data_IF_179088182263
#
_entry.id   IF_179088182263
#
_cell.length_a   1.000
_cell.length_b   1.000
_cell.length_c   1.000
_cell.angle_alpha   90.00
_cell.angle_beta   90.00
_cell.angle_gamma   90.00
#
_symmetry.space_group_name_H-M   'P 1'
#
loop_
_entity.id
_entity.type
_entity.pdbx_description
1 polymer ?
#
# COMPACT_ATOMS: atom_id res chain seq x y z
N UNK A 1 -30.72 -25.06 -25.40
CA UNK A 1 -29.74 -23.91 -25.59
C UNK A 1 -28.28 -24.27 -25.44
N UNK A 2 -27.35 -23.81 -26.70
CA UNK A 2 -26.24 -24.49 -26.23
C UNK A 2 -24.91 -23.05 -25.43
N UNK A 3 -24.34 -23.23 -24.62
CA UNK A 3 -23.82 -22.46 -23.67
C UNK A 3 -22.49 -22.71 -24.70
N UNK A 4 -22.56 -21.18 -25.29
CA UNK A 4 -20.70 -20.96 -25.82
C UNK A 4 -19.81 -21.38 -24.67
N UNK A 5 -19.32 -22.27 -24.92
CA UNK A 5 -17.72 -22.57 -24.44
C UNK A 5 -17.30 -21.37 -24.10
N UNK A 6 -16.85 -21.05 -22.53
CA UNK A 6 -16.12 -19.57 -22.59
C UNK A 6 -14.47 -20.02 -23.40
N UNK A 7 -14.43 -18.62 -24.13
CA UNK A 7 -12.78 -19.03 -24.20
C UNK A 7 -11.91 -18.66 -23.20
N UNK A 8 -10.65 -19.57 -22.95
CA UNK A 8 -9.84 -19.82 -22.02
C UNK A 8 -9.20 -18.26 -21.92
N UNK A 9 -9.30 -17.03 -21.19
CA UNK A 9 -7.82 -15.88 -21.06
C UNK A 9 -6.55 -16.27 -20.86
N UNK A 10 -5.70 -15.80 -21.43
CA UNK A 10 -4.19 -16.00 -20.98
C UNK A 10 -3.70 -15.32 -20.72
N UNK A 11 -2.95 -14.90 -19.73
CA UNK A 11 -2.01 -13.64 -19.00
C UNK A 11 -0.66 -14.26 -18.64
N UNK A 12 0.18 -13.29 -19.24
CA UNK A 12 1.65 -13.72 -19.15
C UNK A 12 1.95 -12.93 -17.75
N UNK A 13 3.02 -13.35 -16.97
CA UNK A 13 3.53 -12.97 -15.62
C UNK A 13 3.71 -10.89 -16.34
N UNK A 14 4.94 -11.12 -17.38
CA UNK A 14 5.59 -9.97 -17.73
C UNK A 14 4.95 -9.08 -18.34
N UNK A 15 3.21 -9.24 -18.43
CA UNK A 15 2.12 -8.24 -18.35
C UNK A 15 1.63 -7.68 -17.11
N UNK A 16 2.04 -8.06 -16.18
CA UNK A 16 0.99 -8.18 -14.69
C UNK A 16 2.31 -7.14 -13.98
N UNK A 17 1.94 -6.04 -13.81
CA UNK A 17 2.70 -5.20 -12.36
C UNK A 17 3.02 -5.63 -11.07
N UNK A 18 3.63 -5.46 -10.96
CA UNK A 18 4.51 -6.58 -9.31
C UNK A 18 3.56 -5.56 -8.23
N UNK A 19 2.63 -6.24 -7.44
CA UNK A 19 2.63 -5.21 -6.12
C UNK A 19 2.94 -5.95 -4.91
N UNK A 20 4.10 -4.68 -4.27
CA UNK A 20 5.15 -4.91 -3.53
C UNK A 20 4.50 -4.24 -1.75
N UNK A 21 2.85 -3.90 -2.20
CA UNK A 21 2.51 -2.92 -0.95
C UNK A 21 2.84 -3.84 0.36
N UNK A 22 3.08 -5.51 0.57
CA UNK A 22 3.57 -6.32 1.57
C UNK A 22 4.66 -6.51 1.58
N UNK A 23 5.60 -6.21 0.65
CA UNK A 23 6.99 -6.64 0.44
C UNK A 23 7.29 -7.73 -0.76
N UNK A 24 7.97 -8.07 -0.91
CA UNK A 24 8.39 -9.20 -2.40
C UNK A 24 7.79 -8.51 -3.63
N UNK A 25 7.88 -9.78 -4.79
CA UNK A 25 7.11 -9.35 -6.08
C UNK A 25 5.83 -9.91 -6.11
N UNK A 26 4.76 -9.65 -5.71
CA UNK A 26 3.62 -10.42 -6.20
C UNK A 26 2.75 -9.90 -7.21
N UNK A 27 2.03 -11.05 -8.24
CA UNK A 27 2.06 -10.77 -9.67
C UNK A 27 0.39 -11.85 -9.33
N UNK A 28 -0.55 -11.62 -9.32
CA UNK A 28 -1.99 -12.32 -9.75
C UNK A 28 -2.44 -12.03 -11.11
N UNK A 29 -2.07 -13.58 -11.78
CA UNK A 29 -2.29 -13.65 -13.68
C UNK A 29 -3.14 -14.53 -13.40
N UNK A 30 -4.14 -15.52 -12.26
CA UNK A 30 -5.54 -15.64 -12.36
C UNK A 30 -6.60 -15.29 -11.03
N UNK A 31 -7.42 -14.45 -11.94
CA UNK A 31 -8.55 -13.49 -11.17
C UNK A 31 -9.44 -13.64 -11.73
N UNK A 32 -11.00 -13.39 -10.92
CA UNK A 32 -11.74 -12.90 -11.83
C UNK A 32 -11.93 -11.76 -12.65
N UNK A 33 -10.72 -10.68 -12.42
CA UNK A 33 -10.34 -9.45 -13.47
C UNK A 33 -9.80 -10.41 -14.37
N UNK A 34 -8.40 -11.09 -14.28
CA UNK A 34 -8.00 -11.13 -15.25
C UNK A 34 -8.27 -12.71 -16.49
N UNK A 35 -8.78 -13.42 -16.17
CA UNK A 35 -9.49 -14.54 -16.48
C UNK A 35 -10.70 -15.16 -16.43
N UNK A 36 -11.18 -14.62 -15.41
CA UNK A 36 -12.69 -14.50 -15.35
C UNK A 36 -13.03 -16.08 -14.69
N UNK A 37 -12.34 -16.17 -13.62
CA UNK A 37 -12.31 -17.49 -13.00
C UNK A 37 -13.00 -17.50 -11.76
N UNK A 38 -13.54 -18.24 -11.07
CA UNK A 38 -14.92 -18.24 -10.02
C UNK A 38 -14.46 -18.95 -8.45
N UNK A 39 -14.09 -19.64 -9.22
CA UNK A 39 -13.52 -20.94 -7.69
C UNK A 39 -12.48 -19.96 -7.00
N UNK A 40 -11.63 -18.82 -7.52
CA UNK A 40 -10.35 -18.68 -6.62
C UNK A 40 -9.49 -17.71 -7.22
N UNK A 41 -8.57 -17.51 -6.89
CA UNK A 41 -7.74 -16.60 -7.46
C UNK A 41 -5.86 -17.27 -7.35
N UNK A 42 -4.99 -16.69 -7.77
CA UNK A 42 -3.45 -17.25 -7.91
C UNK A 42 -2.57 -16.75 -8.51
N UNK A 43 -1.44 -16.49 -8.70
CA UNK A 43 -0.61 -15.97 -9.29
C UNK A 43 0.48 -16.70 -8.44
N UNK A 44 1.79 -15.73 -8.84
CA UNK A 44 3.37 -15.97 -8.45
C UNK A 44 3.94 -14.86 -7.73
N UNK A 45 4.37 -15.32 -6.19
CA UNK A 45 5.20 -14.34 -5.45
C UNK A 45 6.78 -14.79 -6.05
N UNK A 46 7.61 -13.76 -5.85
CA UNK A 46 9.23 -13.73 -5.79
C UNK A 46 9.58 -13.13 -5.00
N UNK A 47 10.69 -13.33 -4.06
CA UNK A 47 11.03 -12.80 -3.04
C UNK A 47 13.02 -12.98 -3.12
N UNK A 48 13.14 -11.88 -3.52
CA UNK A 48 14.78 -11.72 -3.30
C UNK A 48 15.64 -11.81 -1.74
N UNK A 49 16.72 -12.57 -1.66
CA UNK A 49 17.47 -12.68 -0.10
C UNK A 49 16.90 -11.72 0.55
N UNK A 50 16.45 -11.74 2.10
CA UNK A 50 15.86 -11.54 2.86
C UNK A 50 14.41 -10.86 3.10
N UNK A 51 14.27 -10.45 1.52
CA UNK A 51 12.80 -10.46 1.73
C UNK A 51 11.72 -11.23 2.07
N UNK A 52 10.73 -10.39 2.47
CA UNK A 52 9.27 -11.62 2.58
C UNK A 52 8.24 -10.61 2.68
N UNK A 53 7.26 -11.47 2.79
CA UNK A 53 5.26 -11.16 2.71
C UNK A 53 5.13 -10.76 3.91
N UNK A 54 4.72 -9.56 4.48
CA UNK A 54 4.17 -9.09 5.97
C UNK A 54 3.06 -10.28 6.47
N UNK A 55 3.57 -10.61 7.88
CA UNK A 55 1.98 -11.08 8.41
C UNK A 55 0.60 -10.71 8.18
N UNK A 56 -0.39 -11.72 7.81
CA UNK A 56 -1.90 -11.31 7.57
C UNK A 56 -2.47 -12.91 7.23
N UNK A 57 -3.65 -13.03 7.25
CA UNK A 57 -4.47 -13.66 7.52
C UNK A 57 -5.87 -13.76 6.60
N UNK A 58 -6.07 -15.05 5.55
CA UNK A 58 -7.57 -14.92 4.74
C UNK A 58 -8.69 -15.40 5.70
N UNK A 59 -9.89 -14.41 5.46
CA UNK A 59 -10.98 -14.84 6.41
C UNK A 59 -11.79 -16.32 5.93
N UNK A 60 -11.64 -15.78 4.47
CA UNK A 60 -12.54 -16.72 3.39
C UNK A 60 -12.02 -17.82 2.69
N UNK A 61 -11.00 -17.53 2.50
CA UNK A 61 -9.82 -18.60 1.35
C UNK A 61 -8.67 -19.25 2.18
N UNK A 62 -9.02 -20.45 1.87
CA UNK A 62 -7.63 -21.13 2.26
C UNK A 62 -6.25 -20.68 1.42
N UNK A 63 -5.19 -20.66 1.25
CA UNK A 63 -4.23 -20.57 0.45
C UNK A 63 -3.05 -22.00 0.13
N UNK A 64 -3.23 -21.95 -0.94
CA UNK A 64 -2.00 -23.13 -1.23
C UNK A 64 -1.28 -22.34 -2.26
N UNK A 65 0.26 -22.89 -1.69
CA UNK A 65 1.31 -22.50 -1.83
C UNK A 65 2.65 -23.76 -2.34
N UNK A 66 3.24 -23.50 -3.86
CA UNK A 66 4.06 -24.22 -4.18
C UNK A 66 5.24 -23.52 -4.28
N UNK A 67 6.52 -24.19 -3.88
CA UNK A 67 8.10 -23.37 -3.99
C UNK A 67 8.23 -24.12 -5.29
N UNK A 68 8.76 -23.40 -6.45
CA UNK A 68 9.62 -23.53 -7.60
C UNK A 68 11.05 -23.09 -7.33
N UNK A 69 11.71 -22.37 -6.95
CA UNK A 69 12.64 -21.84 -6.52
C UNK A 69 12.95 -21.51 -5.08
N UNK A 70 14.48 -21.48 -4.98
CA UNK A 70 14.93 -20.67 -3.59
C UNK A 70 14.65 -21.61 -2.19
N UNK A 71 15.17 -20.94 -1.18
CA UNK A 71 14.59 -21.33 0.29
C UNK A 71 14.10 -20.48 1.18
N UNK A 72 12.65 -20.91 1.90
CA UNK A 72 12.18 -19.89 2.40
C UNK A 72 11.87 -20.35 3.54
N UNK A 73 11.41 -19.65 4.59
CA UNK A 73 10.57 -20.13 5.99
C UNK A 73 9.15 -19.39 5.94
N UNK A 74 7.77 -20.31 5.80
CA UNK A 74 7.27 -19.44 6.49
C UNK A 74 6.42 -20.07 8.01
N UNK A 75 5.84 -18.70 8.57
CA UNK A 75 5.48 -18.66 10.08
C UNK A 75 4.18 -19.23 9.99
N UNK A 76 3.64 -19.92 10.39
CA UNK A 76 2.17 -20.28 11.01
C UNK A 76 1.83 -20.14 12.19
N UNK A 77 0.72 -19.11 12.72
CA UNK A 77 0.46 -19.16 14.01
C UNK A 77 1.60 -18.79 14.94
N UNK A 78 3.01 -18.68 14.77
CA UNK A 78 4.34 -18.32 15.17
C UNK A 78 5.16 -19.81 15.42
N UNK A 79 4.87 -20.71 14.22
CA UNK A 79 5.58 -21.76 14.45
C UNK A 79 6.12 -21.99 12.97
N UNK A 80 7.41 -21.82 12.52
CA UNK A 80 8.22 -21.59 12.06
C UNK A 80 8.44 -23.23 10.84
N UNK A 81 8.15 -22.88 9.45
CA UNK A 81 8.20 -24.56 8.80
C UNK A 81 9.02 -23.53 7.66
N UNK A 82 10.63 -24.53 7.38
CA UNK A 82 11.14 -24.36 5.91
C UNK A 82 10.45 -24.75 4.89
N UNK A 83 10.77 -24.13 3.68
CA UNK A 83 10.33 -24.61 2.53
C UNK A 83 11.61 -24.98 1.30
N UNK A 84 11.37 -25.74 0.68
CA UNK A 84 12.40 -26.08 -0.26
C UNK A 84 11.40 -26.13 -1.66
N UNK A 85 12.32 -26.33 -2.75
CA UNK A 85 11.92 -25.98 -4.37
C UNK A 85 11.38 -27.86 -4.00
N UNK A 86 10.00 -27.72 -4.65
CA UNK A 86 8.95 -29.07 -4.67
C UNK A 86 7.90 -29.57 -3.79
N UNK A 87 8.75 -28.27 -2.15
CA UNK A 87 7.28 -28.31 -1.22
C UNK A 87 5.88 -27.73 -1.48
N UNK A 88 4.95 -28.25 -1.12
CA UNK A 88 3.66 -27.77 -1.25
C UNK A 88 3.16 -27.25 0.43
N UNK A 89 2.51 -26.51 0.64
CA UNK A 89 1.39 -26.53 1.91
C UNK A 89 0.28 -25.06 1.27
N UNK A 90 -0.54 -25.99 2.43
CA UNK A 90 -1.39 -25.78 2.66
C UNK A 90 -1.88 -24.55 3.84
N UNK A 91 -2.03 -23.46 3.72
CA UNK A 91 -2.73 -22.73 5.04
C UNK A 91 -3.95 -22.40 4.81
N UNK A 92 -4.42 -23.03 6.08
CA UNK A 92 -6.09 -22.96 6.71
C UNK A 92 -6.51 -21.31 6.29
N UNK A 93 -7.73 -21.23 6.40
CA UNK A 93 -8.48 -19.98 6.89
C UNK A 93 -8.43 -19.77 8.01
N UNK A 94 -8.49 -18.45 8.47
CA UNK A 94 -7.91 -17.43 9.39
C UNK A 94 -6.28 -17.61 9.88
N UNK A 95 -5.57 -18.76 9.53
CA UNK A 95 -4.22 -18.85 10.02
C UNK A 95 -3.15 -17.67 9.91
N UNK A 96 -3.21 -17.40 10.95
CA UNK A 96 -2.05 -15.87 10.80
C UNK A 96 -0.97 -16.99 10.03
N UNK A 97 0.00 -16.16 8.73
CA UNK A 97 1.42 -16.52 8.05
C UNK A 97 2.09 -15.67 7.83
N UNK A 98 3.48 -15.72 7.61
CA UNK A 98 4.26 -14.82 6.91
C UNK A 98 5.10 -15.93 6.18
N UNK A 99 6.03 -15.09 4.96
CA UNK A 99 6.89 -15.59 4.36
C UNK A 99 8.08 -15.15 4.36
N UNK A 100 9.30 -15.27 4.65
CA UNK A 100 10.47 -15.08 4.49
C UNK A 100 11.53 -15.93 3.56
N UNK A 101 12.05 -15.22 2.70
CA UNK A 101 13.42 -15.68 1.69
C UNK A 101 14.63 -15.59 2.55
N UNK A 102 14.86 -16.81 3.20
CA UNK A 102 16.14 -16.98 4.37
C UNK A 102 17.20 -17.59 3.60
N UNK A 103 16.89 -17.90 2.21
CA UNK A 103 18.12 -18.67 1.32
C UNK A 103 18.84 -17.34 0.97
N UNK A 104 20.38 -17.36 0.56
CA UNK A 104 21.34 -16.36 -0.19
C UNK A 104 20.46 -16.03 -2.02
N UNK A 105 19.72 -16.67 -2.51
CA UNK A 105 19.17 -16.94 -3.99
C UNK A 105 17.56 -16.63 -4.12
N UNK A 106 17.32 -15.63 -4.93
CA UNK A 106 15.78 -15.50 -5.12
C UNK A 106 14.62 -16.92 -5.26
N UNK A 107 13.73 -16.83 -4.34
CA UNK A 107 12.36 -16.95 -3.93
C UNK A 107 11.41 -17.37 -4.83
N UNK A 108 11.10 -18.14 -5.53
CA UNK A 108 9.89 -18.28 -6.46
C UNK A 108 8.95 -18.92 -6.23
N UNK A 109 7.65 -18.50 -5.71
CA UNK A 109 6.32 -19.69 -5.33
C UNK A 109 5.20 -19.07 -6.28
N UNK A 110 4.79 -20.26 -6.43
CA UNK A 110 3.26 -20.24 -6.87
C UNK A 110 2.16 -19.84 -5.59
N UNK A 111 1.12 -19.11 -5.76
CA UNK A 111 0.17 -19.18 -4.79
C UNK A 111 -0.91 -19.25 -5.44
N UNK A 112 -2.13 -20.02 -4.94
CA UNK A 112 -3.04 -19.71 -5.15
C UNK A 112 -4.22 -19.91 -4.02
N UNK A 113 -5.24 -18.63 -3.85
CA UNK A 113 -6.09 -18.77 -3.05
C UNK A 113 -7.78 -19.31 -3.08
N UNK A 114 -8.35 -19.96 -2.63
CA UNK A 114 -9.97 -19.83 -2.74
C UNK A 114 -10.48 -20.74 -1.55
N UNK A 115 -12.33 -20.56 -1.13
CA UNK A 115 -12.41 -19.65 -2.45
C UNK A 115 -12.68 -18.34 -2.49
N UNK A 116 -13.31 -17.40 -3.45
CA UNK A 116 -13.39 -15.93 -3.58
C UNK A 116 -13.99 -15.54 -2.40
N UNK A 117 -13.18 -14.66 -1.87
CA UNK A 117 -14.30 -13.82 -0.70
C UNK A 117 -15.32 -13.01 -1.68
N UNK A 118 -16.28 -12.73 -0.77
CA UNK A 118 -17.33 -12.26 -0.91
C UNK A 118 -17.09 -10.65 -1.51
N UNK A 119 -16.11 -10.06 -1.10
CA UNK A 119 -15.86 -8.80 -1.42
C UNK A 119 -14.55 -8.45 -1.74
N UNK A 120 -13.37 -8.43 -2.47
CA UNK A 120 -11.79 -8.30 -2.29
C UNK A 120 -11.35 -7.18 -1.10
N UNK A 121 -12.08 -6.62 -0.73
CA UNK A 121 -11.39 -5.93 0.39
C UNK A 121 -12.16 -6.61 2.06
N UNK A 122 -12.97 -8.26 1.94
CA UNK A 122 -12.97 -8.64 2.78
C UNK A 122 -11.64 -9.81 3.07
N UNK A 123 -11.24 -9.73 2.09
CA UNK A 123 -10.67 -11.45 1.63
C UNK A 123 -9.88 -11.59 2.47
N UNK A 124 -8.65 -10.47 2.81
CA UNK A 124 -7.35 -10.58 3.46
C UNK A 124 -7.63 -9.24 4.53
N UNK A 125 -6.43 -9.52 5.64
CA UNK A 125 -6.38 -8.60 6.85
C UNK A 125 -5.04 -8.70 7.42
N UNK A 126 -4.51 -7.31 7.07
CA UNK A 126 -2.83 -7.48 7.78
C UNK A 126 -2.48 -7.31 9.17
N UNK A 127 -1.46 -7.86 9.72
CA UNK A 127 -1.39 -8.20 11.04
C UNK A 127 0.13 -7.46 11.28
N UNK A 128 0.56 -7.61 10.05
CA UNK A 128 1.63 -6.43 10.78
C UNK A 128 1.81 -5.31 9.79
N UNK A 129 2.72 -4.25 9.86
CA UNK A 129 2.41 -3.22 9.24
C UNK A 129 3.14 -3.58 8.23
N UNK A 130 2.35 -3.01 6.80
CA UNK A 130 3.24 -2.60 5.78
C UNK A 130 4.46 -2.24 5.49
N UNK A 131 5.89 -2.34 4.72
CA UNK A 131 6.97 -1.92 5.01
C UNK A 131 6.67 -0.42 4.34
N UNK A 132 5.96 -0.03 2.99
CA UNK A 132 5.92 1.47 2.45
C UNK A 132 4.81 2.22 2.70
N UNK A 133 3.65 1.09 3.64
CA UNK A 133 2.50 2.34 4.17
C UNK A 133 2.55 2.93 5.51
N UNK A 134 3.48 4.55 5.29
CA UNK A 134 3.02 5.09 6.32
C UNK A 134 1.51 5.30 6.74
N UNK A 135 1.37 4.77 8.05
CA UNK A 135 0.02 5.08 8.56
C UNK A 135 -0.15 6.63 8.54
N UNK A 136 -1.62 6.46 8.63
CA UNK A 136 -2.21 7.78 8.67
C UNK A 136 -1.74 9.38 9.58
N UNK A 137 -1.52 8.27 10.84
CA UNK A 137 -0.90 9.15 12.20
C UNK A 137 0.80 9.25 11.82
N UNK A 138 1.20 8.66 11.38
CA UNK A 138 2.67 8.76 10.75
C UNK A 138 2.66 9.88 9.88
N UNK A 139 2.47 9.98 9.08
CA UNK A 139 2.01 10.89 7.82
C UNK A 139 1.67 12.54 8.35
N UNK A 140 0.92 11.90 9.02
CA UNK A 140 -0.04 13.73 10.20
C UNK A 140 1.41 13.90 11.16
N UNK A 141 1.77 13.07 11.79
CA UNK A 141 2.81 13.28 12.46
C UNK A 141 4.31 13.76 11.96
N UNK A 142 4.85 13.59 10.72
CA UNK A 142 6.15 13.52 10.23
C UNK A 142 5.72 14.94 9.13
N UNK A 143 4.30 15.46 8.91
CA UNK A 143 4.62 16.82 8.45
C UNK A 143 4.05 17.72 9.49
N UNK A 144 3.69 17.56 10.60
CA UNK A 144 3.25 18.31 11.38
C UNK A 144 4.77 18.73 12.07
N UNK A 145 5.56 17.35 12.35
CA UNK A 145 7.20 17.86 12.93
C UNK A 145 7.61 19.10 12.04
N UNK A 146 8.00 18.97 10.57
CA UNK A 146 8.01 19.72 9.77
C UNK A 146 7.56 20.86 9.66
N UNK A 147 5.86 21.36 9.99
CA UNK A 147 5.55 22.53 10.14
C UNK A 147 6.08 22.94 11.24
N UNK A 148 6.17 22.47 12.52
CA UNK A 148 6.17 23.28 13.70
C UNK A 148 7.45 23.66 13.93
N UNK A 149 8.75 22.73 12.93
CA UNK A 149 10.11 23.30 12.88
C UNK A 149 10.19 24.82 12.10
N UNK A 150 8.96 25.00 11.33
CA UNK A 150 9.29 26.27 10.36
C UNK A 150 8.67 27.38 11.60
N UNK A 151 8.44 26.98 12.54
CA UNK A 151 7.68 28.15 13.31
C UNK A 151 8.53 27.80 14.72
N UNK A 152 9.43 27.00 15.00
CA UNK A 152 10.60 26.85 15.52
C UNK A 152 11.88 28.21 15.90
N UNK A 153 12.53 28.07 16.93
CA UNK A 153 13.52 29.20 17.27
C UNK A 153 15.17 29.32 15.87
N UNK A 154 14.70 28.03 15.62
CA UNK A 154 15.96 27.70 14.07
C UNK A 154 15.04 27.96 13.17
N UNK A 155 13.79 28.33 13.18
CA UNK A 155 13.26 28.89 11.80
C UNK A 155 14.06 29.85 10.48
N UNK A 156 13.80 28.99 9.68
CA UNK A 156 14.37 29.93 8.33
C UNK A 156 14.23 31.43 8.56
N UNK A 157 12.66 31.55 9.36
CA UNK A 157 12.39 33.20 8.80
C UNK A 157 11.18 32.93 7.49
N UNK A 158 10.55 33.91 7.16
CA UNK A 158 9.70 34.51 6.14
C UNK A 158 8.79 33.17 5.82
N UNK A 159 8.08 33.83 4.37
CA UNK A 159 7.30 32.39 3.82
C UNK A 159 8.08 31.54 3.02
N UNK A 160 7.06 30.36 2.89
CA UNK A 160 7.91 28.77 2.18
C UNK A 160 6.66 28.20 1.69
N UNK A 161 7.07 28.25 0.39
CA UNK A 161 6.36 27.80 -0.48
C UNK A 161 6.32 25.96 -0.90
N UNK A 162 5.57 25.43 -0.85
CA UNK A 162 5.82 23.70 -0.51
C UNK A 162 5.45 23.09 -2.12
N UNK A 163 5.56 22.58 -2.97
CA UNK A 163 4.84 21.98 -4.19
C UNK A 163 4.06 20.56 -3.47
N UNK A 164 3.07 19.65 -2.98
CA UNK A 164 2.99 18.81 -2.72
C UNK A 164 1.98 17.92 -3.15
N UNK A 165 1.69 17.05 -2.95
CA UNK A 165 0.01 15.89 -3.32
C UNK A 165 -1.17 15.99 -2.20
N UNK A 166 -1.93 16.14 -2.58
CA UNK A 166 -3.02 16.32 -1.69
C UNK A 166 -3.21 15.99 -0.48
N UNK A 167 -2.50 14.54 -0.65
CA UNK A 167 -2.18 13.58 0.97
C UNK A 167 -1.64 14.70 2.10
N UNK A 168 -0.46 15.00 1.67
CA UNK A 168 0.36 16.08 2.46
C UNK A 168 -0.14 17.59 2.86
N UNK A 169 -0.78 18.17 1.66
CA UNK A 169 -1.93 19.00 2.38
C UNK A 169 -2.59 19.08 3.44
N UNK A 170 -3.31 17.83 3.36
CA UNK A 170 -4.42 17.24 4.13
C UNK A 170 -4.10 17.20 5.55
N UNK A 171 -2.64 16.50 5.29
CA UNK A 171 -1.91 16.19 7.09
C UNK A 171 -1.71 17.58 7.57
N UNK A 172 -0.90 18.71 6.40
CA UNK A 172 -0.79 19.51 7.28
C UNK A 172 -1.89 20.37 7.72
N UNK A 173 -3.03 21.04 7.28
CA UNK A 173 -4.32 21.07 7.47
C UNK A 173 -4.63 20.29 9.17
N UNK A 174 -4.83 19.02 8.90
CA UNK A 174 -5.14 18.54 10.13
C UNK A 174 -4.17 18.45 11.40
N UNK A 175 -2.34 18.34 11.26
CA UNK A 175 -1.92 19.28 12.05
C UNK A 175 -1.80 20.47 12.43
N UNK A 176 -2.20 21.13 11.63
CA UNK A 176 -1.86 22.84 11.96
C UNK A 176 -3.28 23.39 13.34
N UNK A 177 -4.74 22.93 12.48
CA UNK A 177 -5.21 23.16 13.17
C UNK A 177 -5.87 21.77 14.49
N UNK A 178 -5.03 21.40 14.42
CA UNK A 178 -5.54 20.03 15.70
C UNK A 178 -6.51 19.42 15.55
N UNK A 179 -6.81 18.78 14.35
CA UNK A 179 -8.50 18.05 13.98
C UNK A 179 -7.59 16.69 14.31
N UNK A 180 -9.27 16.05 14.78
CA UNK A 180 -8.80 14.49 14.97
C UNK A 180 -8.81 13.78 13.08
N UNK A 181 -7.85 12.88 13.30
CA UNK A 181 -7.01 12.18 12.38
C UNK A 181 -8.13 12.07 10.99
N UNK A 182 -9.21 11.28 11.24
CA UNK A 182 -10.76 11.06 10.54
C UNK A 182 -11.05 12.19 9.81
N UNK A 183 -10.45 13.24 10.33
CA UNK A 183 -11.12 14.71 9.20
C UNK A 183 -10.15 14.93 7.95
N UNK A 184 -9.23 14.02 7.86
CA UNK A 184 -8.16 14.16 7.11
C UNK A 184 -9.05 13.82 5.11
N UNK A 185 -9.34 12.73 5.38
CA UNK A 185 -10.58 12.39 4.47
C UNK A 185 -11.82 13.02 4.19
N UNK A 186 -11.97 14.34 4.85
CA UNK A 186 -13.28 14.97 4.63
C UNK A 186 -12.57 16.32 3.95
N UNK A 187 -11.41 16.76 3.86
CA UNK A 187 -10.67 17.60 3.50
C UNK A 187 -10.69 17.48 2.17
N UNK A 188 -10.86 18.50 1.40
CA UNK A 188 -11.23 18.94 -0.51
C UNK A 188 -9.73 19.76 -0.51
N UNK A 189 -9.07 18.84 -1.48
CA UNK A 189 -7.56 19.85 -2.37
C UNK A 189 -7.95 19.69 -3.64
N UNK A 190 -8.24 20.92 -4.11
CA UNK A 190 -8.17 20.81 -5.35
C UNK A 190 -7.09 20.56 -6.27
N UNK A 191 -7.21 20.29 -7.36
CA UNK A 191 -5.94 20.55 -8.05
C UNK A 191 -5.11 21.87 -8.95
N UNK A 192 -3.97 22.61 -8.30
CA UNK A 192 -3.43 23.56 -8.61
C UNK A 192 -4.03 24.55 -7.69
N UNK A 193 -4.30 24.39 -6.64
CA UNK A 193 -5.03 25.52 -5.80
C UNK A 193 -4.12 25.46 -4.64
N UNK A 194 -3.69 27.19 -3.78
CA UNK A 194 -3.06 26.99 -3.17
C UNK A 194 -3.55 26.71 -1.47
N UNK A 195 -2.89 25.96 -0.44
CA UNK A 195 -3.25 26.27 0.75
C UNK A 195 -2.39 26.81 1.52
N UNK A 196 -3.26 28.01 2.34
CA UNK A 196 -2.01 28.87 3.38
C UNK A 196 -1.95 28.28 4.63
N UNK A 197 -0.81 28.40 5.03
CA UNK A 197 -1.24 27.95 6.41
C UNK A 197 -0.42 29.38 7.60
N UNK A 198 -0.91 29.91 8.38
CA UNK A 198 -0.12 31.15 8.70
C UNK A 198 -0.33 30.97 9.98
N UNK A 199 0.66 31.55 10.84
CA UNK A 199 0.96 30.93 12.11
C UNK A 199 1.99 32.01 13.01
N UNK A 200 1.76 31.35 14.57
CA UNK A 200 3.11 31.71 15.23
C UNK A 200 3.14 31.24 16.70
N UNK A 201 3.93 30.76 17.23
CA UNK A 201 4.02 29.80 18.82
C UNK A 201 2.76 28.87 18.41
N UNK A 202 3.09 28.26 17.47
CA UNK A 202 2.42 27.34 17.13
C UNK A 202 0.32 26.98 16.98
N UNK A 203 0.35 27.98 17.12
CA UNK A 203 -1.26 28.22 16.47
C UNK A 203 -1.18 28.96 14.47
N UNK A 204 -1.91 27.67 14.38
CA UNK A 204 -2.21 28.00 12.65
C UNK A 204 -3.18 28.40 12.32
N UNK A 205 -3.37 28.98 11.41
CA UNK A 205 -4.69 29.34 10.69
C UNK A 205 -4.40 29.17 9.28
N UNK A 206 -5.77 28.95 8.91
CA UNK A 206 -5.33 27.98 7.08
C UNK A 206 -6.50 29.05 6.50
N UNK A 207 -5.96 28.82 5.53
CA UNK A 207 -7.03 29.91 3.90
C UNK A 207 -6.54 28.77 2.94
N UNK A 208 -8.30 28.38 2.40
CA UNK A 208 -8.39 26.59 1.82
C UNK A 208 -8.21 27.10 -0.11
N UNK A 209 -7.91 26.49 -0.51
CA UNK A 209 -8.50 26.93 -2.05
C UNK A 209 -8.00 27.71 -2.97
N UNK A 210 -7.25 28.80 -2.74
CA UNK A 210 -7.13 29.87 -3.60
C UNK A 210 -6.59 29.59 -4.98
N UNK A 211 -6.56 30.40 -5.89
CA UNK A 211 -5.66 29.79 -7.54
C UNK A 211 -4.40 30.27 -6.74
N UNK A 212 -3.19 29.74 -7.11
CA UNK A 212 -1.85 30.24 -7.45
C UNK A 212 -2.18 31.55 -8.32
N UNK A 213 -1.81 33.24 -7.64
CA UNK A 213 -1.62 33.99 -7.87
C UNK A 213 -0.58 34.02 -9.76
N UNK A 214 -1.54 34.46 -10.52
CA UNK A 214 -0.92 34.95 -11.92
C UNK A 214 0.37 35.98 -11.54
N UNK A 215 1.15 35.40 -12.75
CA UNK A 215 2.46 36.67 -12.56
C UNK A 215 1.85 37.58 -12.42
N UNK A 216 2.48 38.77 -11.70
CA UNK A 216 1.69 40.25 -11.83
C UNK A 216 1.76 41.03 -13.15
N UNK A 217 0.32 41.48 -13.57
CA UNK A 217 0.16 42.46 -15.17
C UNK A 217 1.16 42.94 -15.33
N UNK A 218 2.13 43.20 -15.44
CA UNK A 218 3.49 43.95 -16.25
C UNK A 218 4.67 43.32 -15.99
N UNK A 219 5.20 43.27 -17.39
CA UNK A 219 5.36 43.94 -18.50
C UNK A 219 5.66 43.18 -19.76
N UNK A 220 4.74 43.67 -20.55
CA UNK A 220 4.88 43.43 -22.16
C UNK A 220 6.38 43.96 -22.47
N UNK A 221 6.67 42.87 -23.03
CA UNK A 221 8.39 43.14 -23.83
C UNK A 221 7.54 42.51 -25.46
#
# INVERSE_FOLDING_TARGET
MTTAAATPAKVNLAEVAPNRKRGGDIRITLSPRTTGCTSGFGGTLRLEAGEYVTEHLHPYSEEFLHVVTGTLEITLDGAPVALGPGDSLLVPINMRHRLVNTGPEPAQVVFHLSPLAPRPELGHVDTEAPLDGESLHGLIGRIGGWLDALDGPAAPGGTVLAVAEAAVVRAAVVHGLGLPARAFWRLDVGPLTLTELSGRSGRWNVALGRPPAGPPAGDTW
#
